data_IF_162650057540
#
_entry.id   IF_162650057540
#
_cell.length_a   1.000
_cell.length_b   1.000
_cell.length_c   1.000
_cell.angle_alpha   90.00
_cell.angle_beta   90.00
_cell.angle_gamma   90.00
#
_symmetry.space_group_name_H-M   'P 1'
#
loop_
_entity.id
_entity.type
_entity.pdbx_description
1 polymer ?
#
# COMPACT_ATOMS: atom_id res chain seq x y z
N UNK A 1 30.92 -10.04 7.44
CA UNK A 1 29.91 -11.00 6.45
C UNK A 1 29.52 -10.09 5.76
N UNK A 2 30.05 -9.46 4.60
CA UNK A 2 29.76 -8.76 3.45
C UNK A 2 28.40 -8.91 2.90
N UNK A 3 27.13 -8.73 3.55
CA UNK A 3 25.52 -8.80 2.96
C UNK A 3 25.54 -8.09 1.50
N UNK A 4 25.91 -9.02 0.62
CA UNK A 4 25.94 -8.47 -1.00
C UNK A 4 24.29 -8.03 -1.12
N UNK A 5 23.81 -6.58 -1.40
CA UNK A 5 22.78 -6.58 -1.65
C UNK A 5 21.93 -7.20 -2.73
N UNK A 6 21.14 -7.92 -3.24
CA UNK A 6 20.54 -8.62 -3.76
C UNK A 6 19.96 -7.81 -5.16
N UNK A 7 20.37 -8.23 -6.61
CA UNK A 7 19.73 -7.21 -8.04
C UNK A 7 18.39 -7.95 -7.96
N UNK A 8 17.92 -7.36 -8.57
CA UNK A 8 16.64 -7.90 -9.27
C UNK A 8 16.34 -8.04 -10.35
N UNK A 9 17.63 -7.16 -10.80
CA UNK A 9 17.71 -7.09 -12.36
C UNK A 9 17.67 -8.25 -13.24
N UNK A 10 17.67 -8.68 -12.53
CA UNK A 10 18.18 -10.79 -13.60
C UNK A 10 16.89 -11.29 -13.59
N UNK A 11 15.62 -10.79 -12.72
CA UNK A 11 14.12 -11.17 -12.30
C UNK A 11 13.61 -10.84 -13.87
N UNK A 12 13.57 -9.37 -13.75
CA UNK A 12 12.17 -8.80 -14.68
C UNK A 12 13.16 -7.64 -15.00
N UNK A 13 13.85 -7.36 -14.93
CA UNK A 13 14.95 -6.04 -15.22
C UNK A 13 14.69 -5.51 -16.79
N UNK A 14 14.31 -6.09 -17.82
CA UNK A 14 13.80 -6.18 -19.30
C UNK A 14 12.35 -5.25 -19.29
N UNK A 15 11.75 -6.11 -18.54
CA UNK A 15 10.11 -5.38 -18.44
C UNK A 15 9.66 -4.07 -17.86
N UNK A 16 10.62 -3.81 -16.48
CA UNK A 16 11.20 -3.00 -16.40
C UNK A 16 11.96 -1.42 -16.70
N UNK A 17 12.51 -2.08 -17.74
CA UNK A 17 13.38 -0.83 -18.91
C UNK A 17 12.41 -0.58 -19.89
N UNK A 18 11.92 -1.25 -20.81
CA UNK A 18 10.76 -0.83 -21.02
C UNK A 18 9.33 -0.36 -20.67
N UNK A 19 9.32 -0.77 -19.35
CA UNK A 19 7.71 0.53 -18.89
C UNK A 19 8.79 1.79 -18.85
N UNK A 20 10.11 1.81 -18.62
CA UNK A 20 10.83 3.26 -18.51
C UNK A 20 10.90 3.80 -19.21
N UNK A 21 11.39 3.65 -20.37
CA UNK A 21 11.23 3.82 -21.93
C UNK A 21 9.95 4.42 -22.17
N UNK A 22 8.94 3.46 -22.27
CA UNK A 22 7.53 3.64 -22.57
C UNK A 22 7.80 5.53 -21.92
N UNK A 23 7.57 5.23 -20.76
CA UNK A 23 7.49 6.82 -19.68
C UNK A 23 8.20 7.86 -20.27
N UNK A 24 9.75 7.83 -20.87
CA UNK A 24 10.74 8.56 -21.49
C UNK A 24 9.89 9.70 -22.49
N UNK A 25 9.10 8.74 -23.62
CA UNK A 25 8.47 8.87 -24.80
C UNK A 25 6.99 9.12 -24.64
N UNK A 26 6.18 9.07 -22.91
CA UNK A 26 4.95 9.92 -22.95
C UNK A 26 5.13 11.69 -23.20
N UNK A 27 3.67 11.57 -22.97
CA UNK A 27 3.34 13.13 -23.24
C UNK A 27 4.17 13.77 -21.54
N UNK A 28 4.01 14.85 -21.20
CA UNK A 28 4.28 15.50 -20.32
C UNK A 28 3.01 15.64 -19.16
N UNK A 29 2.15 15.73 -20.02
CA UNK A 29 1.11 15.63 -18.81
C UNK A 29 0.69 14.19 -18.04
N UNK A 30 0.88 13.18 -18.78
CA UNK A 30 0.72 11.85 -18.59
C UNK A 30 2.34 11.58 -17.70
N UNK A 31 2.92 11.86 -17.39
CA UNK A 31 4.01 11.90 -16.46
C UNK A 31 3.54 12.68 -15.62
N UNK A 32 3.52 13.82 -15.56
CA UNK A 32 3.12 14.72 -14.19
C UNK A 32 2.25 14.18 -13.75
N UNK A 33 1.19 13.76 -14.43
CA UNK A 33 -0.09 12.91 -13.49
C UNK A 33 0.41 11.71 -12.68
N UNK A 34 0.47 10.54 -13.72
CA UNK A 34 1.55 9.66 -12.59
C UNK A 34 2.56 9.88 -11.52
N UNK A 35 3.20 10.86 -11.46
CA UNK A 35 4.48 11.31 -10.51
C UNK A 35 3.67 11.66 -9.46
N UNK A 36 2.72 12.62 -9.44
CA UNK A 36 1.73 13.35 -8.65
C UNK A 36 0.96 12.39 -7.78
N UNK A 37 0.11 11.42 -8.71
CA UNK A 37 -0.18 10.33 -8.17
C UNK A 37 0.73 9.02 -7.22
N UNK A 38 1.74 8.71 -7.46
CA UNK A 38 2.73 8.29 -7.34
C UNK A 38 2.90 8.97 -5.63
N UNK A 39 3.38 10.04 -5.94
CA UNK A 39 3.77 11.03 -4.51
C UNK A 39 2.50 11.04 -3.82
N UNK A 40 1.76 11.73 -4.13
CA UNK A 40 0.16 11.55 -3.35
C UNK A 40 -0.76 10.82 -3.42
N UNK A 41 -1.01 10.41 -3.77
CA UNK A 41 -2.18 9.17 -4.28
C UNK A 41 -2.43 8.24 -2.91
N UNK A 42 -1.46 8.06 -1.60
CA UNK A 42 -1.90 7.76 -0.38
C UNK A 42 -2.77 8.35 0.18
N UNK A 43 -2.88 9.62 -0.07
CA UNK A 43 -3.65 10.53 0.82
C UNK A 43 -5.43 10.11 -0.36
N UNK A 44 -5.51 9.64 -1.18
CA UNK A 44 -7.21 9.04 -1.08
C UNK A 44 -7.29 7.70 -0.39
N UNK A 45 -6.65 6.52 -0.17
CA UNK A 45 -6.90 5.98 0.67
C UNK A 45 -7.45 6.31 2.20
N UNK A 46 -6.31 7.34 2.68
CA UNK A 46 -6.25 7.82 4.38
C UNK A 46 -8.00 8.48 4.06
N UNK A 47 -7.85 9.53 2.76
CA UNK A 47 -9.89 10.32 2.79
C UNK A 47 -10.87 8.75 3.06
N UNK A 48 -10.52 7.39 1.97
CA UNK A 48 -11.54 6.47 2.26
C UNK A 48 -11.87 5.90 3.64
N UNK A 49 -10.47 5.77 4.37
CA UNK A 49 -10.82 5.47 5.70
C UNK A 49 -11.62 6.34 6.19
N UNK A 50 -11.39 7.52 6.26
CA UNK A 50 -12.33 8.83 7.02
C UNK A 50 -13.78 8.03 6.66
N UNK A 51 -14.00 8.67 5.60
CA UNK A 51 -15.05 8.06 4.57
C UNK A 51 -15.61 6.82 5.33
N UNK A 52 -14.97 6.06 5.16
CA UNK A 52 -14.73 4.30 5.48
C UNK A 52 -16.40 4.39 7.60
N UNK A 53 -15.11 4.83 7.88
CA UNK A 53 -14.98 5.23 9.55
C UNK A 53 -16.40 5.99 9.72
N UNK A 54 -16.63 7.16 9.17
CA UNK A 54 -17.49 7.86 9.45
C UNK A 54 -18.79 7.61 9.13
N UNK A 55 -19.18 6.66 8.09
CA UNK A 55 -20.23 6.19 7.78
C UNK A 55 -20.35 5.03 8.40
N UNK A 56 -19.54 4.34 9.08
CA UNK A 56 -19.48 2.96 9.64
C UNK A 56 -20.23 3.65 10.91
N UNK A 57 -19.57 4.32 11.97
CA UNK A 57 -20.03 4.75 13.00
C UNK A 57 -21.74 5.23 13.47
N UNK A 58 -22.46 5.70 11.97
CA UNK A 58 -23.70 5.94 11.71
C UNK A 58 -24.63 4.34 11.85
N UNK A 59 -24.19 3.42 11.51
CA UNK A 59 -24.37 1.92 11.50
C UNK A 59 -24.58 1.21 12.94
N UNK A 60 -23.19 1.42 13.23
CA UNK A 60 -23.28 0.76 14.95
C UNK A 60 -21.80 0.49 15.20
N UNK A 61 -21.60 0.04 16.49
CA UNK A 61 -20.58 0.16 17.19
C UNK A 61 -19.86 -0.86 16.46
N UNK A 62 -20.27 -1.81 15.97
CA UNK A 62 -19.33 -3.06 15.34
C UNK A 62 -18.78 -2.93 14.10
N UNK A 63 -19.50 -2.29 13.54
CA UNK A 63 -18.97 -1.92 11.81
C UNK A 63 -17.91 -0.47 11.95
N UNK A 64 -18.23 0.72 12.89
CA UNK A 64 -17.16 1.04 13.73
C UNK A 64 -16.04 1.01 14.23
N UNK A 65 -16.09 -0.78 14.74
CA UNK A 65 -14.89 -1.10 14.88
C UNK A 65 -14.09 -1.84 13.91
N UNK A 66 -14.79 -2.23 12.86
CA UNK A 66 -14.07 -2.65 11.94
C UNK A 66 -13.53 -1.59 10.62
N UNK A 67 -14.09 -0.66 10.48
CA UNK A 67 -13.43 0.64 9.95
C UNK A 67 -12.44 1.03 10.72
N UNK A 68 -12.48 1.13 11.77
CA UNK A 68 -11.17 1.97 12.92
C UNK A 68 -10.15 0.73 12.77
N UNK A 69 -10.43 -0.43 12.80
CA UNK A 69 -9.21 -1.52 12.44
C UNK A 69 -8.66 -1.53 10.92
N UNK A 70 -8.88 -0.93 10.29
CA UNK A 70 -8.56 -0.55 8.78
C UNK A 70 -6.76 0.44 9.11
N UNK A 71 -6.81 1.40 9.28
CA UNK A 71 -5.63 1.72 9.42
C UNK A 71 -4.88 1.03 10.62
N UNK A 72 -5.33 0.80 11.57
CA UNK A 72 -4.42 -0.19 12.19
C UNK A 72 -3.49 -1.57 11.59
N UNK A 73 -4.54 -2.27 10.44
CA UNK A 73 -4.11 -3.15 10.05
C UNK A 73 -2.85 -2.85 8.36
N UNK A 74 -2.64 -1.33 7.97
CA UNK A 74 -2.37 -1.06 7.01
C UNK A 74 -1.10 -0.95 7.73
N UNK A 75 -1.07 0.04 8.96
CA UNK A 75 0.32 0.64 9.89
C UNK A 75 0.82 -0.81 9.98
N UNK A 76 0.37 -1.87 10.41
CA UNK A 76 1.19 -3.09 10.49
C UNK A 76 1.69 -3.81 9.41
N UNK A 77 0.90 -3.56 8.26
CA UNK A 77 1.11 -4.42 6.99
C UNK A 77 2.17 -3.80 6.48
N UNK A 78 2.43 -2.02 6.54
CA UNK A 78 3.84 -1.80 6.40
C UNK A 78 4.84 -1.47 7.14
N UNK A 79 4.50 -2.07 8.88
CA UNK A 79 5.33 -2.36 9.43
C UNK A 79 5.90 -3.42 9.22
N UNK A 80 5.49 -4.89 8.82
CA UNK A 80 6.16 -5.91 8.11
C UNK A 80 6.57 -5.45 6.92
N UNK A 81 6.17 -5.74 6.24
CA UNK A 81 6.93 -4.19 4.63
C UNK A 81 8.24 -4.03 5.13
N UNK A 82 8.65 -3.06 5.81
CA UNK A 82 9.63 -2.20 6.20
C UNK A 82 10.86 -3.52 6.90
N UNK A 83 10.15 -4.01 7.65
CA UNK A 83 11.27 -5.73 7.92
C UNK A 83 11.59 -6.24 6.94
N UNK A 84 10.09 -6.70 6.34
CA UNK A 84 11.18 -7.68 4.70
C UNK A 84 12.23 -6.69 3.92
N UNK A 85 11.82 -5.48 3.83
CA UNK A 85 12.78 -4.52 3.41
C UNK A 85 14.35 -4.50 3.84
N UNK A 86 14.36 -4.55 4.83
CA UNK A 86 15.31 -4.72 5.97
C UNK A 86 16.33 -6.00 5.62
N UNK A 87 15.50 -6.76 5.74
CA UNK A 87 16.04 -8.41 5.73
C UNK A 87 16.35 -8.80 3.85
N UNK A 88 15.78 -8.13 3.26
CA UNK A 88 16.09 -9.09 1.72
C UNK A 88 16.99 -7.96 0.94
N UNK A 89 17.07 -6.42 1.30
CA UNK A 89 18.17 -5.29 0.80
C UNK A 89 18.98 -5.46 -0.38
N UNK A 90 17.30 -5.39 -1.03
CA UNK A 90 17.52 -5.48 -2.91
C UNK A 90 17.52 -3.52 -3.25
N UNK A 91 18.82 -3.49 -4.30
CA UNK A 91 19.03 -2.53 -4.71
C UNK A 91 17.91 -2.41 -5.83
N UNK A 92 17.65 -0.68 -5.76
CA UNK A 92 16.58 -0.16 -6.62
C UNK A 92 17.41 0.00 -7.88
N UNK A 93 16.28 -0.47 -9.08
CA UNK A 93 16.57 -0.55 -10.51
C UNK A 93 17.38 0.64 -11.29
N UNK A 94 16.65 2.15 -10.17
CA UNK A 94 17.86 3.11 -10.85
C UNK A 94 19.16 3.08 -10.39
N UNK A 95 19.42 2.52 -9.26
CA UNK A 95 20.96 2.52 -9.28
C UNK A 95 21.87 1.43 -9.83
N UNK A 96 20.93 -0.11 -10.03
CA UNK A 96 21.50 -1.13 -10.35
C UNK A 96 22.01 -1.09 -12.37
N UNK A 97 20.69 -0.70 -12.84
CA UNK A 97 20.72 -0.26 -14.27
C UNK A 97 21.28 1.10 -14.90
N UNK A 98 20.97 2.10 -13.95
CA UNK A 98 21.76 3.48 -14.02
C UNK A 98 20.81 4.12 -15.27
N UNK A 99 19.20 3.62 -15.51
CA UNK A 99 18.79 4.28 -15.93
C UNK A 99 18.34 5.92 -15.49
N UNK A 100 17.58 7.12 -16.47
CA UNK A 100 16.53 8.28 -16.07
C UNK A 100 16.02 7.13 -15.55
N UNK A 101 14.76 8.24 -14.51
CA UNK A 101 13.45 7.72 -14.07
C UNK A 101 12.96 9.39 -13.72
N UNK A 102 11.62 9.31 -13.97
CA UNK A 102 10.70 10.22 -13.54
C UNK A 102 10.73 10.87 -12.10
N UNK A 103 10.94 9.61 -10.99
CA UNK A 103 11.57 10.38 -9.90
C UNK A 103 12.92 10.05 -9.55
N UNK A 104 13.09 11.27 -8.37
CA UNK A 104 14.58 10.77 -7.92
C UNK A 104 14.83 9.36 -7.31
N UNK A 105 16.19 8.88 -7.78
CA UNK A 105 16.08 7.35 -7.03
C UNK A 105 16.37 7.82 -5.37
N UNK A 106 15.63 6.78 -4.54
CA UNK A 106 15.59 6.91 -3.32
C UNK A 106 17.00 7.06 -2.56
N UNK A 107 17.44 7.04 -1.13
CA UNK A 107 18.18 7.60 -0.83
C UNK A 107 19.09 5.99 -0.53
N UNK A 108 20.58 6.17 -0.59
CA UNK A 108 21.51 4.77 -0.60
C UNK A 108 20.79 3.93 0.89
N UNK A 109 20.69 2.79 0.92
CA UNK A 109 19.84 2.02 2.26
C UNK A 109 18.35 2.06 2.08
N UNK A 110 17.59 2.91 1.62
CA UNK A 110 16.29 2.80 1.10
C UNK A 110 15.83 1.71 0.00
N UNK A 111 15.89 0.60 0.31
CA UNK A 111 15.89 -0.76 -0.42
C UNK A 111 14.58 -1.11 -1.32
N UNK A 112 14.35 -1.93 -2.06
CA UNK A 112 13.11 -2.04 -3.52
C UNK A 112 12.54 -2.89 -2.95
N UNK A 113 13.07 -4.02 -2.65
CA UNK A 113 11.25 -5.26 -2.23
C UNK A 113 11.39 -5.01 -0.70
N UNK A 114 10.34 -5.46 -0.72
CA UNK A 114 8.76 -5.45 -1.39
C UNK A 114 8.41 -3.60 -1.59
N UNK A 115 7.74 -3.03 -2.29
CA UNK A 115 6.97 -2.33 -2.49
C UNK A 115 6.38 -1.33 -1.54
N UNK A 116 6.40 -0.39 -0.70
CA UNK A 116 5.56 -0.02 0.78
C UNK A 116 4.50 0.65 0.00
N UNK A 117 4.81 1.40 -1.19
CA UNK A 117 3.44 2.34 -1.43
C UNK A 117 2.37 1.17 -2.19
N UNK A 118 3.01 0.13 -2.66
CA UNK A 118 1.56 -1.21 -3.10
C UNK A 118 1.70 -1.66 -1.97
N UNK A 119 2.41 -2.15 -1.27
CA UNK A 119 1.53 -2.94 0.19
C UNK A 119 0.89 -2.03 0.69
N UNK A 120 0.72 -0.83 1.25
CA UNK A 120 -0.45 0.13 1.88
C UNK A 120 -1.80 0.01 1.34
N UNK A 121 -1.23 0.37 -0.13
CA UNK A 121 -2.43 0.87 -1.18
C UNK A 121 -3.57 -0.86 -0.93
N UNK A 122 -2.50 -1.72 -1.06
CA UNK A 122 -3.17 -3.50 -1.29
C UNK A 122 -4.24 -3.63 0.27
N UNK A 123 -3.07 -3.19 1.01
CA UNK A 123 -3.69 -3.64 2.49
C UNK A 123 -5.02 -2.84 2.48
N UNK A 124 -4.81 -1.10 2.29
CA UNK A 124 -6.04 -0.47 2.44
C UNK A 124 -7.57 -1.02 1.47
N UNK A 125 -6.96 -0.82 0.47
CA UNK A 125 -8.32 -1.69 -0.85
C UNK A 125 -8.89 -2.97 -0.22
N UNK A 126 -8.14 -4.37 0.32
CA UNK A 126 -8.73 -5.31 1.24
C UNK A 126 -9.56 -4.88 2.18
N UNK A 127 -8.24 -4.47 3.00
CA UNK A 127 -9.46 -4.29 4.24
C UNK A 127 -10.96 -3.12 4.31
N UNK A 128 -10.59 -2.40 3.50
CA UNK A 128 -12.24 -1.27 2.93
C UNK A 128 -13.30 -2.41 2.07
N UNK A 129 -12.70 -3.50 1.47
CA UNK A 129 -13.91 -4.60 1.43
C UNK A 129 -14.78 -4.62 2.57
N UNK A 130 -13.93 -5.26 3.91
CA UNK A 130 -14.67 -4.91 4.97
C UNK A 130 -15.43 -4.33 5.46
N UNK A 131 -15.31 -3.51 5.19
CA UNK A 131 -16.17 -2.03 6.02
C UNK A 131 -17.48 -1.95 4.43
N UNK A 132 -16.90 -1.75 3.04
CA UNK A 132 -18.00 -1.12 2.50
C UNK A 132 -17.40 -2.48 0.92
N UNK A 133 -17.87 -2.59 0.22
CA UNK A 133 -18.05 -3.63 -1.57
C UNK A 133 -17.69 -2.69 -2.22
N UNK A 134 -18.08 -0.94 -1.79
CA UNK A 134 -17.91 0.34 -2.65
C UNK A 134 -17.12 0.89 -2.57
N UNK A 135 -16.84 0.91 -1.32
CA UNK A 135 -14.71 1.45 -1.03
C UNK A 135 -13.94 0.55 -0.86
N UNK A 136 -14.08 -0.42 -1.08
CA UNK A 136 -13.20 -1.71 -1.36
C UNK A 136 -12.71 -1.61 -2.67
N UNK A 137 -13.55 -1.73 -3.84
CA UNK A 137 -13.79 -1.35 -4.98
C UNK A 137 -12.81 -0.29 -5.84
N UNK A 138 -13.31 1.16 -4.81
CA UNK A 138 -12.53 2.00 -5.29
C UNK A 138 -11.35 2.28 -4.84
N UNK A 139 -10.87 1.45 -4.28
CA UNK A 139 -9.41 1.44 -2.91
C UNK A 139 -9.07 0.79 -4.00
N UNK A 140 -9.59 -0.58 -4.61
CA UNK A 140 -8.82 -1.71 -5.32
C UNK A 140 -8.14 -1.44 -6.67
N UNK A 141 -8.82 -0.21 -7.25
CA UNK A 141 -8.26 0.41 -8.67
C UNK A 141 -7.58 1.25 -8.29
N UNK A 142 -7.53 2.17 -7.22
CA UNK A 142 -6.69 3.18 -7.14
C UNK A 142 -5.46 2.46 -6.39
N UNK A 143 -5.29 1.65 -5.85
CA UNK A 143 -3.97 0.63 -5.40
C UNK A 143 -3.62 0.02 -6.69
N UNK A 144 -4.13 -0.45 -7.90
CA UNK A 144 -3.90 -0.52 -9.43
C UNK A 144 -2.57 0.41 -9.80
N UNK A 145 -3.60 1.46 -10.14
CA UNK A 145 -2.80 2.89 -10.18
C UNK A 145 -2.50 3.00 -9.66
N UNK A 146 -1.69 3.15 -8.22
CA UNK A 146 -0.36 2.94 -7.88
C UNK A 146 0.45 2.39 -7.48
N UNK A 147 -0.12 0.98 -7.89
CA UNK A 147 1.32 0.16 -7.49
C UNK A 147 1.92 -0.13 -9.43
N UNK A 148 1.15 -0.05 -10.06
CA UNK A 148 1.47 0.40 -11.48
C UNK A 148 2.40 2.32 -11.86
N UNK A 149 2.10 2.84 -11.24
CA UNK A 149 3.12 4.08 -10.90
C UNK A 149 4.30 3.54 -10.64
N UNK A 150 4.48 3.11 -9.65
CA UNK A 150 6.10 2.67 -8.97
C UNK A 150 6.94 2.12 -10.04
N UNK A 151 6.05 1.55 -10.62
CA UNK A 151 7.35 1.24 -11.76
C UNK A 151 7.11 1.99 -13.08
N UNK A 152 5.92 2.93 -13.24
CA UNK A 152 6.06 3.87 -14.30
C UNK A 152 7.01 5.05 -14.35
N UNK A 153 7.25 5.58 -12.40
CA UNK A 153 8.57 6.22 -11.89
C UNK A 153 9.70 6.06 -12.10
N UNK A 154 9.68 4.70 -12.27
CA UNK A 154 11.27 4.19 -12.20
C UNK A 154 11.96 3.60 -10.91
N UNK A 155 11.30 3.98 -10.11
CA UNK A 155 11.58 3.43 -8.74
C UNK A 155 11.73 1.92 -7.92
N UNK A 156 10.39 1.09 -8.70
CA UNK A 156 10.86 -0.23 -8.11
C UNK A 156 10.65 -1.12 -9.87
N UNK A 157 11.28 -2.42 -9.30
CA UNK A 157 10.84 -3.24 -10.18
C UNK A 157 9.67 -3.82 -10.47
N UNK A 158 9.05 -4.71 -10.90
CA UNK A 158 7.57 -5.16 -11.45
C UNK A 158 7.31 -6.32 -10.21
N UNK A 159 8.42 -6.56 -10.00
CA UNK A 159 7.84 -8.09 -8.84
C UNK A 159 8.33 -7.80 -7.33
N UNK A 160 8.85 -6.00 -7.19
CA UNK A 160 8.53 -5.65 -6.22
C UNK A 160 7.27 -5.32 -5.65
N UNK A 161 6.52 -4.64 -6.54
CA UNK A 161 5.27 -4.21 -6.80
C UNK A 161 4.48 -5.73 -6.51
N UNK A 162 4.79 -6.42 -6.89
CA UNK A 162 3.95 -7.69 -7.00
C UNK A 162 3.80 -8.55 -5.68
N UNK A 163 5.40 -8.30 -4.61
CA UNK A 163 5.81 -8.91 -3.74
C UNK A 163 4.45 -7.74 -2.80
N UNK A 164 4.55 -6.50 -2.79
CA UNK A 164 4.32 -5.37 -2.01
C UNK A 164 2.46 -5.90 -1.97
N UNK A 165 2.12 -6.00 -2.95
CA UNK A 165 0.60 -6.14 -3.05
C UNK A 165 -0.16 -7.49 -2.20
N UNK A 166 0.88 -8.41 -2.85
CA UNK A 166 0.63 -9.89 -2.45
C UNK A 166 0.80 -9.82 -0.48
N UNK A 167 2.16 -9.06 -0.48
CA UNK A 167 2.07 -8.91 1.40
C UNK A 167 1.11 -7.87 2.34
N UNK A 168 0.75 -6.95 1.23
CA UNK A 168 -0.56 -5.97 1.88
C UNK A 168 -1.61 -6.69 1.96
N UNK A 169 -2.17 -7.38 1.01
CA UNK A 169 -3.48 -8.32 0.59
C UNK A 169 -3.49 -9.25 1.70
N UNK A 170 -2.53 -10.44 1.57
CA UNK A 170 -2.47 -11.36 2.58
C UNK A 170 -2.42 -10.78 4.20
N UNK A 171 -2.05 -9.97 4.50
CA UNK A 171 -2.21 -9.64 5.82
C UNK A 171 -3.24 -9.06 5.89
N UNK A 172 -3.63 -7.92 5.49
CA UNK A 172 -4.92 -7.58 5.58
C UNK A 172 -6.29 -8.41 5.76
N UNK A 173 -6.14 -9.23 4.42
CA UNK A 173 -7.42 -10.63 4.66
C UNK A 173 -6.85 -10.89 5.69
N UNK A 174 -5.98 -11.76 6.27
CA UNK A 174 -5.80 -12.54 7.52
C UNK A 174 -6.27 -11.51 8.60
N UNK A 175 -6.09 -10.47 9.09
CA UNK A 175 -5.94 -9.50 10.33
C UNK A 175 -7.97 -9.63 10.09
N UNK A 176 -8.79 -8.92 8.92
CA UNK A 176 -9.26 -8.29 9.04
C UNK A 176 -10.76 -10.24 9.12
N UNK A 177 -10.40 -11.37 8.95
CA UNK A 177 -11.18 -12.44 8.56
C UNK A 177 -11.27 -12.71 9.85
N UNK A 178 -10.13 -12.25 10.82
CA UNK A 178 -9.32 -12.82 12.45
C UNK A 178 -10.56 -12.13 13.19
N UNK A 179 -10.62 -10.52 13.18
CA UNK A 179 -11.18 -9.70 13.50
C UNK A 179 -12.75 -9.73 13.36
N UNK A 180 -13.22 -10.53 12.90
CA UNK A 180 -14.47 -10.90 12.47
C UNK A 180 -14.98 -11.74 13.25
N UNK A 181 -14.23 -12.38 14.13
CA UNK A 181 -14.29 -13.52 15.14
C UNK A 181 -15.26 -12.83 16.00
N UNK A 182 -14.28 -11.68 16.63
CA UNK A 182 -14.84 -11.17 18.02
C UNK A 182 -15.54 -9.42 17.65
N UNK A 183 -16.19 -9.38 16.76
CA UNK A 183 -16.61 -7.66 16.52
C UNK A 183 -17.54 -6.82 18.08
N UNK A 184 -18.37 -7.78 18.45
CA UNK A 184 -18.99 -7.63 19.76
C UNK A 184 -18.14 -7.68 21.06
N UNK A 185 -17.55 -8.38 21.23
CA UNK A 185 -16.53 -7.98 22.31
C UNK A 185 -15.44 -6.88 22.54
N UNK A 186 -15.45 -6.92 21.06
CA UNK A 186 -14.33 -5.48 20.87
C UNK A 186 -15.00 -4.34 21.15
N UNK A 187 -15.92 -4.06 20.49
CA UNK A 187 -17.13 -3.02 20.74
C UNK A 187 -17.57 -2.21 22.05
N UNK A 188 -18.13 -3.75 22.62
CA UNK A 188 -18.25 -3.51 24.19
C UNK A 188 -17.31 -2.97 24.78
N UNK A 189 -16.16 -3.64 24.60
CA UNK A 189 -14.73 -3.52 25.26
C UNK A 189 -14.72 -1.66 25.36
N UNK A 190 -14.98 -0.89 24.08
CA UNK A 190 -14.57 0.32 23.68
C UNK A 190 -15.44 0.96 23.99
N UNK A 191 -16.94 0.78 23.83
CA UNK A 191 -18.05 1.54 24.27
C UNK A 191 -18.15 1.71 25.86
N UNK A 192 -17.40 0.66 26.65
CA UNK A 192 -17.28 1.17 28.45
C UNK A 192 -15.95 1.95 28.61
N UNK A 193 -15.05 2.36 27.19
CA UNK A 193 -13.92 3.34 27.65
C UNK A 193 -14.52 4.75 27.31
N UNK A 194 -13.50 5.87 27.59
CA UNK A 194 -13.54 7.17 26.91
C UNK A 194 -13.65 7.19 25.59
N UNK A 195 -13.27 6.16 24.90
CA UNK A 195 -13.55 5.96 22.74
C UNK A 195 -14.42 5.87 22.31
N UNK A 196 -15.27 5.60 23.82
CA UNK A 196 -17.06 5.53 23.31
C UNK A 196 -17.53 6.21 21.95
N UNK A 197 -17.20 7.78 21.71
CA UNK A 197 -17.30 8.79 20.80
C UNK A 197 -17.02 8.12 19.35
N UNK A 198 -15.70 7.38 19.24
CA UNK A 198 -15.64 6.69 18.06
C UNK A 198 -15.90 6.23 17.25
N UNK A 199 -17.20 5.18 17.73
CA UNK A 199 -17.81 4.03 17.79
C UNK A 199 -19.72 4.71 17.78
N UNK A 200 -19.86 5.56 18.11
CA UNK A 200 -21.38 5.95 18.28
C UNK A 200 -21.23 7.54 17.78
N UNK A 201 -22.11 8.12 16.81
CA UNK A 201 -22.54 9.14 16.86
C UNK A 201 -24.00 9.50 17.75
#
# INVERSE_FOLDING_TARGET
MILVAFQGSSIDGEAYTDVVDSAQHAPGWLDGTVSAWSTYGLAVFAVLMVVGWWRARRVGAEAAVTALAVPVVVVAAYGIDTLLKSAVRESRPCRSLRVTTLEACPAPGDWSFPSNHATIAAAAAVALFFVSRRLGAVAAVAALAMALSRVWVGVHYPHDVVAGVAVGALLALGAMVLLRRWPDSLARRITATRLRPLLVS
#
